data_IF_319517220801
#
_entry.id   IF_319517220801
#
_cell.length_a   1.000
_cell.length_b   1.000
_cell.length_c   1.000
_cell.angle_alpha   90.00
_cell.angle_beta   90.00
_cell.angle_gamma   90.00
#
_symmetry.space_group_name_H-M   'P 1'
#
loop_
_entity.id
_entity.type
_entity.pdbx_description
1 polymer ?
#
# COMPACT_ATOMS: atom_id res chain seq x y z
N UNK A 1 -7.69 2.04 7.93
CA UNK A 1 -5.78 1.51 7.89
C UNK A 1 -5.51 1.36 9.74
N UNK A 2 -4.66 0.82 10.39
CA UNK A 2 -4.00 0.47 11.58
C UNK A 2 -3.25 1.54 11.18
N UNK A 3 -2.76 2.46 12.20
CA UNK A 3 -1.30 2.91 12.09
C UNK A 3 -0.71 2.77 13.65
N UNK A 4 0.78 2.60 13.27
CA UNK A 4 1.73 2.48 13.97
C UNK A 4 2.67 3.44 14.24
N UNK A 5 2.48 3.95 15.35
CA UNK A 5 3.42 5.39 15.46
C UNK A 5 4.53 5.16 16.76
N UNK A 6 5.80 5.74 16.71
CA UNK A 6 6.25 6.07 18.01
C UNK A 6 6.02 7.65 18.00
N UNK A 7 6.16 7.33 19.54
CA UNK A 7 5.10 8.65 20.54
C UNK A 7 6.73 9.34 21.81
N UNK A 8 6.35 10.05 22.09
CA UNK A 8 6.75 10.50 23.62
C UNK A 8 5.63 10.33 24.39
N UNK A 9 5.37 9.16 24.85
CA UNK A 9 4.54 8.95 25.42
C UNK A 9 4.39 9.81 27.29
N UNK A 10 5.53 10.72 27.86
CA UNK A 10 5.15 11.46 28.69
C UNK A 10 4.22 12.85 27.66
N UNK A 11 4.53 13.36 26.70
CA UNK A 11 3.60 14.16 26.13
C UNK A 11 1.75 13.61 25.78
N UNK A 12 1.66 12.50 25.76
CA UNK A 12 0.52 11.99 25.50
C UNK A 12 -0.13 12.42 27.53
N UNK A 13 0.27 12.98 28.13
CA UNK A 13 -0.29 12.99 29.47
C UNK A 13 -1.51 11.73 30.10
N UNK A 14 -1.43 10.16 29.61
CA UNK A 14 -2.05 8.91 29.83
C UNK A 14 -2.00 8.77 31.62
N UNK A 15 -3.14 9.07 32.44
CA UNK A 15 -2.86 8.99 33.78
C UNK A 15 -2.71 7.57 33.92
N UNK A 16 -2.94 6.49 33.37
CA UNK A 16 -2.71 5.32 33.66
C UNK A 16 -0.67 4.46 33.57
N UNK A 17 0.12 5.70 33.23
CA UNK A 17 1.33 5.82 33.17
C UNK A 17 1.62 5.81 34.40
N UNK A 18 2.65 4.98 34.98
CA UNK A 18 3.59 5.13 36.00
C UNK A 18 4.41 6.67 35.55
N UNK A 19 4.10 7.65 36.59
CA UNK A 19 4.91 8.74 36.23
C UNK A 19 6.28 8.71 36.16
N UNK A 20 6.91 9.44 34.71
CA UNK A 20 6.37 10.37 34.46
C UNK A 20 5.72 10.27 33.22
N UNK A 21 5.73 8.36 32.53
CA UNK A 21 5.32 7.97 31.71
C UNK A 21 6.36 7.93 30.49
N UNK A 22 6.79 6.77 29.89
CA UNK A 22 7.83 6.14 28.86
C UNK A 22 8.11 7.56 27.63
N UNK A 23 9.56 7.51 27.97
CA UNK A 23 10.08 8.69 26.88
C UNK A 23 9.61 8.58 25.38
N UNK A 24 9.70 7.61 25.64
CA UNK A 24 9.80 6.31 23.95
C UNK A 24 8.63 5.26 24.08
N UNK A 25 7.75 5.47 23.31
CA UNK A 25 6.69 4.83 23.14
C UNK A 25 6.14 4.09 22.10
N UNK A 26 5.32 3.22 21.80
CA UNK A 26 5.27 2.78 20.14
C UNK A 26 3.36 2.91 20.41
N UNK A 27 2.79 3.81 19.79
CA UNK A 27 1.40 3.66 19.82
C UNK A 27 0.57 2.48 18.64
N UNK A 28 -0.17 2.03 18.81
CA UNK A 28 -1.27 1.23 17.47
C UNK A 28 -2.56 2.28 17.81
N UNK A 29 -2.79 2.82 16.67
CA UNK A 29 -3.96 3.98 16.12
C UNK A 29 -4.89 2.76 15.39
N UNK A 30 -6.01 2.88 15.81
CA UNK A 30 -7.05 1.93 15.50
C UNK A 30 -8.17 2.88 14.46
N UNK A 31 -8.15 3.91 14.66
CA UNK A 31 -9.33 4.97 14.06
C UNK A 31 -9.41 6.27 14.39
N UNK A 32 -10.48 7.21 13.87
CA UNK A 32 -10.55 8.54 14.83
C UNK A 32 -11.98 9.23 14.05
N UNK A 33 -12.18 9.97 15.24
CA UNK A 33 -13.81 10.21 15.17
C UNK A 33 -13.35 11.75 15.27
N UNK A 34 -13.88 12.13 13.80
CA UNK A 34 -14.00 13.56 13.11
C UNK A 34 -14.83 14.28 13.87
N UNK A 35 -15.64 14.29 14.70
CA UNK A 35 -17.11 14.73 15.23
C UNK A 35 -16.19 15.00 16.62
N UNK A 36 -15.26 14.44 17.67
CA UNK A 36 -15.07 14.89 18.60
C UNK A 36 -12.91 14.97 18.70
N UNK A 37 -12.95 14.62 17.35
CA UNK A 37 -11.16 14.93 17.00
C UNK A 37 -10.09 14.41 17.83
N UNK A 38 -10.59 13.19 18.19
CA UNK A 38 -9.75 12.28 19.21
C UNK A 38 -9.68 10.98 17.89
N UNK A 39 -8.00 10.47 18.26
CA UNK A 39 -7.80 9.19 17.59
C UNK A 39 -8.69 7.82 18.62
N UNK A 40 -8.28 6.99 18.43
CA UNK A 40 -8.81 5.65 19.03
C UNK A 40 -7.42 4.99 18.65
N UNK A 41 -7.12 4.43 20.10
CA UNK A 41 -5.50 3.59 20.14
C UNK A 41 -5.85 2.48 20.91
N UNK A 42 -4.78 2.06 20.77
CA UNK A 42 -5.08 0.54 21.25
C UNK A 42 -3.00 0.82 22.03
N UNK A 43 -3.50 1.38 22.97
CA UNK A 43 -2.42 1.52 24.10
C UNK A 43 -1.34 0.89 25.08
N UNK A 44 -0.75 0.20 24.69
CA UNK A 44 0.20 -1.12 24.78
C UNK A 44 1.51 -0.75 26.01
N UNK A 45 1.45 0.57 26.32
CA UNK A 45 1.98 1.17 27.64
C UNK A 45 1.47 1.40 28.97
N UNK A 46 0.36 0.66 28.93
CA UNK A 46 -1.02 0.51 29.96
C UNK A 46 -1.94 -0.28 29.91
N UNK A 47 -2.52 -1.37 30.55
CA UNK A 47 -3.31 -2.42 30.39
C UNK A 47 -5.35 -1.65 30.07
N UNK A 48 -5.17 -0.46 30.34
CA UNK A 48 -6.01 0.66 30.14
C UNK A 48 -6.24 1.01 28.91
N UNK A 49 -5.47 0.56 27.98
CA UNK A 49 -4.61 1.16 26.57
C UNK A 49 -6.03 1.01 25.92
N UNK A 50 -6.62 -0.45 25.45
CA UNK A 50 -7.83 -0.62 24.96
C UNK A 50 -8.75 0.41 24.22
N UNK A 51 -8.86 0.66 23.02
CA UNK A 51 -9.98 1.72 22.79
C UNK A 51 -9.75 3.11 23.22
N UNK A 52 -8.36 3.31 24.11
CA UNK A 52 -8.38 4.74 24.70
C UNK A 52 -8.51 5.98 23.76
N UNK A 53 -8.62 6.57 23.98
CA UNK A 53 -9.27 7.88 23.27
C UNK A 53 -8.32 9.29 23.46
N UNK A 54 -7.05 9.74 22.12
CA UNK A 54 -6.34 10.54 22.73
C UNK A 54 -7.06 11.98 21.52
N UNK A 55 -6.80 13.07 22.55
CA UNK A 55 -7.37 14.52 21.53
C UNK A 55 -5.99 14.40 20.78
N UNK A 56 -6.60 14.61 19.18
CA UNK A 56 -6.06 15.20 17.92
C UNK A 56 -4.44 15.79 18.39
N UNK A 57 -4.52 16.72 18.71
CA UNK A 57 -3.96 18.04 19.06
C UNK A 57 -2.65 17.34 19.79
N UNK A 58 -3.24 16.45 21.03
CA UNK A 58 -1.85 15.36 22.15
C UNK A 58 -1.45 14.74 21.38
N UNK A 59 -2.17 13.80 20.36
CA UNK A 59 -1.17 12.74 19.95
C UNK A 59 -0.42 13.04 19.04
N UNK A 60 -0.99 13.97 17.72
CA UNK A 60 -0.35 14.63 17.12
C UNK A 60 1.06 14.89 17.36
N UNK A 61 1.37 16.22 18.71
CA UNK A 61 2.30 16.64 19.62
C UNK A 61 3.58 15.22 20.14
N UNK A 62 2.53 14.40 20.13
CA UNK A 62 3.15 13.29 20.32
C UNK A 62 4.17 12.55 19.82
N UNK A 63 3.68 12.46 18.64
CA UNK A 63 4.42 11.85 17.54
C UNK A 63 5.95 11.99 17.25
N UNK A 64 6.84 11.09 17.35
CA UNK A 64 8.39 11.58 17.64
C UNK A 64 9.07 10.05 17.08
N UNK A 65 10.02 10.37 16.02
CA UNK A 65 10.94 9.16 15.80
C UNK A 65 11.74 9.57 16.48
N UNK A 66 12.46 8.17 16.51
CA UNK A 66 13.61 7.70 17.26
C UNK A 66 14.59 7.20 16.74
N UNK A 67 16.19 7.46 16.72
CA UNK A 67 17.01 6.78 16.04
C UNK A 67 17.19 5.14 16.76
N UNK A 68 17.22 4.15 16.27
CA UNK A 68 17.64 2.69 16.61
C UNK A 68 18.97 3.01 17.19
N UNK A 69 18.89 2.42 18.81
CA UNK A 69 20.01 2.85 19.21
C UNK A 69 19.31 2.86 21.02
N UNK A 70 20.39 2.53 22.08
CA UNK A 70 19.94 2.61 23.16
C UNK A 70 20.40 3.61 24.05
N UNK A 71 19.95 4.52 24.34
CA UNK A 71 20.24 6.58 24.65
C UNK A 71 21.10 7.42 23.90
N UNK A 72 20.49 6.95 22.24
CA UNK A 72 21.00 7.59 21.28
C UNK A 72 19.90 9.20 21.48
N UNK A 73 20.79 10.60 21.72
CA UNK A 73 20.44 11.58 21.94
C UNK A 73 19.45 12.16 20.65
N UNK A 74 18.18 12.82 21.25
CA UNK A 74 17.06 13.55 19.84
C UNK A 74 17.75 14.34 19.01
N UNK A 75 17.99 14.31 18.31
CA UNK A 75 18.98 15.84 17.52
C UNK A 75 17.97 16.37 16.95
N UNK A 76 17.08 16.05 16.48
CA UNK A 76 15.62 16.42 15.33
C UNK A 76 14.52 15.97 15.62
N UNK A 77 13.45 16.36 15.52
CA UNK A 77 12.21 15.93 15.81
C UNK A 77 11.66 16.07 14.42
N UNK A 78 11.60 14.22 13.85
CA UNK A 78 10.61 14.16 12.57
C UNK A 78 9.42 13.23 13.43
N UNK A 79 8.50 13.22 12.48
CA UNK A 79 6.95 12.61 12.41
C UNK A 79 7.13 11.12 11.12
N UNK A 80 7.59 9.64 12.04
CA UNK A 80 7.38 8.66 11.29
C UNK A 80 5.97 8.11 12.08
N UNK A 81 5.39 7.34 10.95
CA UNK A 81 4.19 6.32 11.05
C UNK A 81 4.06 5.19 10.20
N UNK A 82 4.24 4.03 10.61
CA UNK A 82 3.84 3.00 9.26
C UNK A 82 2.16 2.57 9.26
N UNK A 83 1.52 2.57 8.20
CA UNK A 83 0.42 3.13 7.68
C UNK A 83 0.40 1.19 7.57
N UNK A 84 -0.47 0.48 8.03
CA UNK A 84 -1.11 -0.92 7.84
C UNK A 84 -2.15 -0.89 6.89
N UNK A 85 -1.78 -1.25 5.98
CA UNK A 85 -3.37 -1.83 4.91
C UNK A 85 -3.59 -2.76 4.35
N UNK A 86 -4.86 -2.99 4.49
CA UNK A 86 -5.37 -4.31 4.47
C UNK A 86 -5.06 -4.67 2.62
N UNK A 87 -4.80 -5.28 1.86
CA UNK A 87 -4.26 -5.81 0.39
C UNK A 87 -6.32 -5.69 -0.16
N UNK A 88 -6.18 -4.69 -1.54
CA UNK A 88 -7.33 -4.81 -1.92
C UNK A 88 -7.31 -5.58 -2.66
N UNK A 89 -8.87 -6.42 -3.34
CA UNK A 89 -9.03 -6.76 -3.99
C UNK A 89 -9.75 -7.05 -5.00
N UNK A 90 -9.55 -7.76 -5.79
CA UNK A 90 -10.10 -7.93 -7.30
C UNK A 90 -10.06 -9.13 -8.04
N UNK A 91 -11.52 -9.23 -8.94
CA UNK A 91 -11.29 -10.31 -9.05
C UNK A 91 -11.99 -10.95 -10.61
N UNK A 92 -11.80 -11.78 -11.29
CA UNK A 92 -12.20 -12.05 -12.41
C UNK A 92 -12.88 -13.38 -12.31
N UNK A 93 -14.30 -13.34 -12.57
CA UNK A 93 -15.11 -14.23 -11.86
C UNK A 93 -14.49 -14.93 -11.06
N UNK A 94 -14.02 -15.89 -10.91
CA UNK A 94 -14.24 -16.92 -9.48
C UNK A 94 -12.50 -16.40 -9.17
N UNK A 95 -11.87 -16.26 -10.04
CA UNK A 95 -10.54 -16.11 -9.64
C UNK A 95 -9.77 -14.65 -9.03
N UNK A 96 -9.49 -14.63 -7.96
CA UNK A 96 -9.44 -13.58 -6.98
C UNK A 96 -7.95 -12.95 -6.86
N UNK A 97 -7.56 -11.83 -6.98
CA UNK A 97 -6.10 -10.66 -6.48
C UNK A 97 -5.99 -10.05 -5.27
N UNK A 98 -5.26 -10.47 -4.48
CA UNK A 98 -4.59 -9.81 -3.98
C UNK A 98 -3.88 -7.97 -4.69
N UNK A 99 -4.30 -7.27 -4.31
CA UNK A 99 -3.76 -6.52 -4.81
C UNK A 99 -3.08 -4.80 -4.08
N UNK A 100 -1.97 -4.57 -4.22
CA UNK A 100 -1.39 -3.50 -4.14
C UNK A 100 -1.89 -2.43 -4.89
N UNK A 101 -2.02 -1.00 -4.74
CA UNK A 101 -2.57 0.21 -5.59
C UNK A 101 -1.17 1.24 -5.97
N UNK A 102 -1.01 1.24 -6.64
CA UNK A 102 0.00 1.90 -7.86
C UNK A 102 -0.80 3.68 -8.34
N UNK A 103 -1.81 4.43 -7.52
CA UNK A 103 -2.56 5.75 -7.35
C UNK A 103 -1.85 7.19 -7.92
N UNK A 104 -0.30 6.74 -7.12
CA UNK A 104 0.34 8.20 -7.57
C UNK A 104 1.38 7.96 -9.24
N UNK A 105 1.93 8.85 -9.85
CA UNK A 105 3.27 8.80 -10.44
C UNK A 105 4.36 8.29 -9.73
N UNK A 106 4.85 8.07 -8.65
CA UNK A 106 5.83 7.72 -8.02
C UNK A 106 6.12 6.21 -8.06
N UNK A 107 4.69 5.76 -7.56
CA UNK A 107 4.22 4.61 -7.28
C UNK A 107 4.04 3.77 -8.63
N UNK A 108 3.31 3.93 -9.75
CA UNK A 108 2.90 3.78 -10.90
C UNK A 108 4.45 3.44 -11.70
N UNK A 109 5.27 4.69 -11.38
CA UNK A 109 6.88 4.07 -11.70
C UNK A 109 7.94 3.11 -11.36
N UNK A 110 7.32 3.00 -10.26
CA UNK A 110 7.72 2.11 -9.16
C UNK A 110 7.96 0.61 -9.37
N UNK A 111 6.63 0.30 -9.80
CA UNK A 111 5.65 -0.88 -9.92
C UNK A 111 6.27 -2.15 -9.16
N UNK A 112 6.08 -3.03 -9.75
CA UNK A 112 7.28 -4.28 -9.33
C UNK A 112 8.47 -4.40 -9.28
N UNK A 113 9.03 -3.40 -9.90
CA UNK A 113 10.57 -3.59 -9.72
C UNK A 113 11.26 -3.84 -8.74
N UNK A 114 12.52 -4.60 -8.93
CA UNK A 114 12.98 -5.08 -7.47
C UNK A 114 12.58 -6.64 -6.99
N UNK A 115 11.31 -6.94 -7.16
CA UNK A 115 11.09 -7.95 -6.26
C UNK A 115 11.59 -9.18 -6.99
N UNK A 116 12.02 -10.08 -6.02
CA UNK A 116 12.39 -11.48 -6.32
C UNK A 116 11.22 -12.41 -6.52
N UNK A 117 9.94 -12.23 -5.74
CA UNK A 117 8.87 -12.98 -5.79
C UNK A 117 7.66 -12.60 -5.79
N UNK A 118 6.74 -12.76 -6.40
CA UNK A 118 5.14 -12.39 -5.74
C UNK A 118 4.59 -13.42 -5.79
N UNK A 119 3.47 -13.88 -4.73
CA UNK A 119 2.50 -14.73 -4.38
C UNK A 119 1.64 -15.11 -5.69
N UNK A 120 0.95 -16.49 -5.98
CA UNK A 120 0.67 -16.26 -7.47
C UNK A 120 -0.99 -15.60 -7.00
N UNK A 121 -1.47 -15.55 -6.34
CA UNK A 121 -2.77 -14.57 -5.78
C UNK A 121 -2.64 -13.43 -5.90
N UNK A 122 -1.55 -13.04 -5.87
CA UNK A 122 -1.44 -11.51 -5.64
C UNK A 122 -0.86 -10.79 -6.89
N UNK A 123 -0.99 -9.48 -6.32
CA UNK A 123 -0.80 -8.48 -8.04
C UNK A 123 -0.37 -6.78 -7.57
N UNK A 124 -0.07 -6.14 -8.29
CA UNK A 124 -0.27 -4.58 -8.71
C UNK A 124 -1.48 -3.95 -9.51
N UNK A 125 -2.24 -3.14 -8.99
CA UNK A 125 -3.52 -2.06 -9.40
C UNK A 125 -2.96 -0.79 -9.97
N UNK A 126 -2.46 -0.49 -10.83
CA UNK A 126 -1.98 0.39 -11.45
C UNK A 126 -3.48 1.54 -11.79
N UNK A 127 -4.04 2.30 -11.24
CA UNK A 127 -4.72 3.12 -11.17
C UNK A 127 -4.62 4.60 -12.06
N UNK A 128 -5.60 5.28 -12.96
CA UNK A 128 -5.02 6.33 -13.54
C UNK A 128 -6.07 7.17 -13.80
N UNK A 129 -6.19 8.78 -13.85
CA UNK A 129 -7.03 9.40 -13.84
C UNK A 129 -8.37 9.50 -14.85
N UNK A 130 -7.43 9.10 -15.97
CA UNK A 130 -7.96 9.30 -17.45
C UNK A 130 -7.75 8.70 -18.26
N UNK A 131 -8.40 7.61 -19.42
CA UNK A 131 -8.11 6.93 -20.44
C UNK A 131 -7.02 6.64 -21.36
N UNK A 132 -6.04 6.40 -21.38
CA UNK A 132 -4.83 6.61 -22.13
C UNK A 132 -4.58 5.09 -22.96
N UNK A 133 -3.43 5.22 -23.79
CA UNK A 133 -2.75 4.10 -23.79
C UNK A 133 -1.62 4.33 -23.03
N UNK A 134 -1.60 3.38 -22.06
CA UNK A 134 -0.24 3.91 -21.02
C UNK A 134 0.71 2.66 -21.63
N UNK A 135 1.67 2.89 -21.81
CA UNK A 135 3.14 2.14 -21.67
C UNK A 135 3.59 1.49 -20.36
N UNK A 136 3.88 0.12 -20.71
CA UNK A 136 4.43 0.00 -19.14
C UNK A 136 5.86 -1.22 -20.07
N UNK A 137 6.71 -1.37 -18.89
CA UNK A 137 8.18 -1.83 -19.37
C UNK A 137 8.35 -2.96 -18.48
N UNK A 138 9.51 -3.38 -18.77
CA UNK A 138 9.98 -4.44 -17.38
C UNK A 138 11.37 -4.07 -17.18
N UNK A 139 11.56 -2.71 -16.98
CA UNK A 139 12.82 -2.07 -16.14
C UNK A 139 13.20 -2.62 -15.04
N UNK A 140 14.14 -3.21 -14.47
CA UNK A 140 14.47 -3.48 -13.20
C UNK A 140 13.37 -5.04 -12.45
N UNK A 141 12.60 -5.35 -12.91
CA UNK A 141 11.44 -6.13 -13.16
C UNK A 141 11.91 -7.42 -12.87
N UNK A 142 12.26 -8.62 -12.11
CA UNK A 142 13.12 -9.90 -11.56
C UNK A 142 12.47 -10.86 -12.22
N UNK A 143 11.00 -10.68 -12.13
CA UNK A 143 9.74 -11.51 -12.22
C UNK A 143 9.10 -11.63 -13.89
N UNK A 144 8.92 -12.77 -14.15
CA UNK A 144 7.82 -12.52 -15.59
C UNK A 144 6.38 -12.15 -15.28
N UNK A 145 6.11 -11.34 -15.81
CA UNK A 145 4.67 -10.77 -15.36
C UNK A 145 3.59 -10.86 -16.81
N UNK A 146 2.54 -11.40 -16.49
CA UNK A 146 1.07 -10.82 -17.43
C UNK A 146 1.17 -8.84 -16.78
N UNK A 147 0.78 -8.51 -18.04
CA UNK A 147 -0.05 -7.17 -17.87
C UNK A 147 -0.84 -7.14 -18.86
N UNK A 148 -2.24 -6.64 -17.63
CA UNK A 148 -3.75 -6.67 -18.51
C UNK A 148 -4.12 -5.06 -18.09
N UNK A 149 -4.96 -4.66 -19.69
CA UNK A 149 -5.22 -3.26 -19.66
C UNK A 149 -6.60 -3.45 -19.41
N UNK A 150 -7.07 -2.53 -19.21
CA UNK A 150 -8.84 -2.54 -18.63
C UNK A 150 -9.03 -1.10 -18.33
N UNK A 151 -10.00 -1.12 -19.16
CA UNK A 151 -10.97 0.34 -19.85
C UNK A 151 -11.61 0.90 -18.48
N UNK A 152 -12.44 1.99 -18.71
CA UNK A 152 -13.00 2.61 -17.84
C UNK A 152 -14.63 2.10 -17.42
N UNK A 153 -14.98 0.62 -18.56
CA UNK A 153 -16.12 0.02 -18.31
C UNK A 153 -15.51 -1.63 -17.54
N UNK A 154 -14.77 -1.40 -16.90
CA UNK A 154 -13.73 -2.23 -16.24
C UNK A 154 -13.89 -3.54 -17.44
N UNK A 155 -13.81 -3.32 -18.48
CA UNK A 155 -13.61 -4.59 -19.59
C UNK A 155 -11.61 -4.77 -19.72
N UNK A 156 -11.56 -6.04 -19.98
CA UNK A 156 -10.07 -6.20 -20.46
C UNK A 156 -10.03 -5.96 -21.72
N UNK A 157 -9.03 -4.69 -22.53
CA UNK A 157 -8.77 -4.37 -24.00
C UNK A 157 -7.53 -5.02 -24.45
N UNK A 158 -6.72 -5.39 -23.58
CA UNK A 158 -5.29 -5.45 -24.01
C UNK A 158 -4.89 -6.69 -22.72
N UNK A 159 -4.21 -7.91 -22.93
CA UNK A 159 -3.23 -8.73 -22.09
C UNK A 159 -1.79 -8.51 -23.55
N UNK A 160 -0.67 -8.35 -21.72
CA UNK A 160 0.18 -8.85 -22.48
C UNK A 160 0.93 -10.18 -21.69
N UNK A 161 0.57 -11.04 -22.06
CA UNK A 161 1.39 -12.26 -21.35
C UNK A 161 2.95 -12.55 -21.32
N UNK A 162 3.45 -12.88 -20.47
CA UNK A 162 4.60 -13.46 -20.08
C UNK A 162 5.47 -12.54 -20.37
N UNK A 163 5.31 -11.19 -20.03
CA UNK A 163 6.72 -10.27 -20.49
C UNK A 163 7.64 -10.34 -19.72
N UNK A 164 8.95 -10.65 -20.16
CA UNK A 164 10.30 -10.89 -19.48
C UNK A 164 10.95 -9.86 -19.04
N UNK A 165 11.66 -10.16 -17.80
CA UNK A 165 12.79 -9.00 -17.33
C UNK A 165 13.69 -8.42 -18.17
N UNK A 166 13.64 -7.27 -18.07
CA UNK A 166 14.46 -6.30 -19.15
C UNK A 166 15.63 -5.45 -18.22
N UNK A 167 17.11 -5.74 -18.22
CA UNK A 167 18.15 -5.34 -17.20
C UNK A 167 18.92 -4.55 -18.57
N UNK A 168 18.73 -4.27 -19.28
CA UNK A 168 19.43 -3.18 -20.41
C UNK A 168 18.81 -1.87 -20.18
N UNK A 169 19.88 -1.05 -20.08
CA UNK A 169 19.88 0.84 -19.71
C UNK A 169 18.12 1.13 -20.60
N UNK A 170 18.08 0.84 -21.50
CA UNK A 170 16.73 1.48 -22.36
C UNK A 170 15.84 -0.09 -22.91
N UNK A 171 15.10 -0.31 -22.21
CA UNK A 171 13.77 -1.63 -22.12
C UNK A 171 12.85 -0.82 -23.23
N UNK A 172 12.20 -2.26 -24.39
CA UNK A 172 10.79 -1.54 -25.02
C UNK A 172 9.46 -1.55 -24.26
N UNK A 173 9.22 -0.47 -24.56
CA UNK A 173 7.74 -0.46 -24.61
C UNK A 173 6.69 -1.03 -24.70
N UNK A 174 6.00 -1.44 -23.94
CA UNK A 174 4.77 -2.50 -24.26
C UNK A 174 3.54 -1.79 -24.48
N UNK A 175 2.68 -1.41 -25.59
CA UNK A 175 1.90 -0.30 -25.40
C UNK A 175 0.47 -0.87 -25.98
N UNK A 176 -0.74 -0.35 -25.49
CA UNK A 176 -1.95 -1.13 -25.49
C UNK A 176 -2.17 -0.83 -26.94
N UNK A 177 -3.24 -1.60 -27.69
CA UNK A 177 -3.84 -1.21 -28.76
C UNK A 177 -5.18 -0.05 -28.41
N UNK A 178 -5.82 -0.36 -27.68
CA UNK A 178 -6.72 0.57 -27.07
C UNK A 178 -6.73 1.27 -25.83
N UNK A 179 -7.56 2.52 -25.45
CA UNK A 179 -6.90 2.92 -24.28
C UNK A 179 -7.94 2.21 -23.04
N UNK A 180 -7.15 2.49 -22.49
CA UNK A 180 -7.13 1.51 -20.65
C UNK A 180 -7.26 3.05 -19.84
N UNK A 181 -7.97 2.63 -18.31
CA UNK A 181 -8.02 3.53 -17.17
C UNK A 181 -7.39 2.84 -16.24
N UNK A 182 -7.07 1.34 -15.86
CA UNK A 182 -6.50 0.80 -15.21
C UNK A 182 -5.39 -0.61 -15.67
N UNK A 183 -4.75 -0.75 -15.01
CA UNK A 183 -3.78 -1.79 -15.51
C UNK A 183 -3.24 -2.54 -14.55
N UNK A 184 -3.17 -4.26 -14.59
CA UNK A 184 -3.23 -4.92 -13.94
C UNK A 184 -1.89 -5.56 -13.68
N UNK A 185 -1.00 -5.85 -13.12
CA UNK A 185 0.25 -6.69 -13.03
C UNK A 185 -0.06 -7.94 -12.23
N UNK A 186 0.05 -8.93 -12.76
CA UNK A 186 0.09 -10.03 -11.96
C UNK A 186 1.11 -11.37 -12.62
N UNK A 187 1.53 -12.57 -11.68
CA UNK A 187 2.75 -13.63 -12.29
C UNK A 187 2.38 -13.73 -13.94
N UNK A 188 3.48 -14.11 -14.70
CA UNK A 188 3.30 -14.23 -15.55
C UNK A 188 2.50 -15.68 -16.20
N UNK A 189 1.90 -16.14 -17.31
CA UNK A 189 0.72 -17.43 -17.26
C UNK A 189 -0.56 -17.60 -16.24
N UNK A 190 -0.43 -16.70 -15.76
CA UNK A 190 -1.57 -16.58 -14.55
C UNK A 190 -3.03 -16.28 -15.65
N UNK A 191 -2.92 -15.44 -16.43
CA UNK A 191 -3.79 -14.85 -17.11
C UNK A 191 -4.14 -16.26 -18.38
N UNK A 192 -3.18 -17.11 -19.01
CA UNK A 192 -3.57 -17.86 -19.88
C UNK A 192 -4.15 -19.52 -18.83
N UNK A 193 -3.37 -19.71 -17.42
CA UNK A 193 -4.05 -20.49 -16.45
C UNK A 193 -5.47 -20.63 -16.31
N UNK A 194 -5.95 -19.15 -16.12
CA UNK A 194 -7.50 -19.15 -15.55
C UNK A 194 -8.22 -18.61 -16.60
N UNK A 195 -7.68 -18.54 -18.03
CA UNK A 195 -8.33 -18.77 -19.48
C UNK A 195 -9.02 -17.22 -19.70
N UNK A 196 -8.20 -15.89 -19.00
CA UNK A 196 -9.41 -14.99 -19.25
C UNK A 196 -8.71 -14.06 -20.62
N UNK A 197 -9.58 -14.01 -21.17
CA UNK A 197 -9.94 -13.02 -22.37
C UNK A 197 -10.17 -11.58 -22.40
N UNK A 198 -9.53 -11.07 -23.61
CA UNK A 198 -10.07 -9.44 -24.11
C UNK A 198 -12.00 -9.55 -23.75
N UNK A 199 -12.49 -8.88 -23.26
CA UNK A 199 -13.68 -8.53 -22.66
C UNK A 199 -14.37 -9.05 -21.40
N UNK A 200 -13.05 -9.88 -20.55
CA UNK A 200 -13.55 -10.16 -19.19
C UNK A 200 -13.98 -8.68 -18.70
N UNK A 201 -14.60 -8.89 -17.38
CA UNK A 201 -14.77 -7.81 -16.31
C UNK A 201 -14.57 -7.82 -15.31
N UNK A 202 -13.17 -6.92 -14.71
CA UNK A 202 -12.53 -6.55 -13.45
C UNK A 202 -13.74 -6.14 -12.47
N UNK A 203 -13.76 -6.72 -11.28
CA UNK A 203 -14.91 -6.28 -10.64
C UNK A 203 -14.20 -6.47 -9.06
N UNK A 204 -14.55 -5.55 -8.36
CA UNK A 204 -13.77 -4.97 -6.94
C UNK A 204 -14.45 -6.14 -5.98
N UNK A 205 -14.07 -6.55 -5.31
CA UNK A 205 -14.32 -7.38 -4.01
C UNK A 205 -14.26 -5.77 -2.64
N UNK A 206 -15.14 -5.67 -2.09
CA UNK A 206 -14.99 -4.34 -1.63
C UNK A 206 -15.66 -4.83 0.35
#
# INVERSE_FOLDING_TARGET
NLVITPINGQLLGNPFYTSPGPERHMLVVKGYDGQTKEFITNDVGTRHGDNYHYQENILYNAIRDYKTGYHEPILSISKTMIVVEWPYKTCFQDNCFNVELADNPEERSGGLMFRQELEENWGMLFLFDKESKYPFWMKNTLIPLDIIWIDDDYEIVFIKENAQPCKENACPNIIPNKKAKYVLEINARIADKIGLEVGDKLNFDI
#
